data_IF_501329673858
#
_entry.id   IF_501329673858
#
_cell.length_a   1.000
_cell.length_b   1.000
_cell.length_c   1.000
_cell.angle_alpha   90.00
_cell.angle_beta   90.00
_cell.angle_gamma   90.00
#
_symmetry.space_group_name_H-M   'P 1'
#
loop_
_entity.id
_entity.type
_entity.pdbx_description
1 polymer ?
#
# COMPACT_ATOMS: atom_id res chain seq x y z
N UNK A 1 5.12 11.29 14.16
CA UNK A 1 3.42 11.99 14.63
C UNK A 1 2.27 10.84 13.93
N UNK A 2 1.60 10.51 14.88
CA UNK A 2 0.48 9.34 13.88
C UNK A 2 -0.08 10.33 12.39
N UNK A 3 -0.21 9.63 11.61
CA UNK A 3 -0.80 10.20 10.24
C UNK A 3 -2.55 9.71 10.58
N UNK A 4 -3.47 10.53 10.52
CA UNK A 4 -4.79 10.17 10.54
C UNK A 4 -4.88 9.37 9.47
N UNK A 5 -6.22 8.71 9.38
CA UNK A 5 -6.51 8.23 8.25
C UNK A 5 -8.23 8.11 8.70
N UNK A 6 -9.00 7.82 6.88
CA UNK A 6 -10.57 7.82 7.07
C UNK A 6 -10.52 6.42 6.22
N UNK A 7 -10.75 5.13 6.97
CA UNK A 7 -11.17 4.47 6.41
C UNK A 7 -12.38 4.37 6.09
N UNK A 8 -13.64 3.85 4.92
CA UNK A 8 -14.39 3.94 4.68
C UNK A 8 -14.63 2.38 4.62
N UNK A 9 -14.05 1.11 4.03
CA UNK A 9 -13.83 -0.14 4.04
C UNK A 9 -12.89 -0.99 4.30
N UNK A 10 -12.90 -1.68 5.58
CA UNK A 10 -11.52 -2.53 5.79
C UNK A 10 -12.36 -3.91 5.60
N UNK A 11 -11.81 -4.47 5.40
CA UNK A 11 -11.94 -6.91 5.26
C UNK A 11 -10.98 -7.30 6.16
N UNK A 12 -11.31 -8.54 6.43
CA UNK A 12 -10.79 -9.13 7.14
C UNK A 12 -9.97 -10.29 6.36
N UNK A 13 -8.98 -10.64 6.23
CA UNK A 13 -8.00 -12.07 5.52
C UNK A 13 -7.45 -12.64 6.65
N UNK A 14 -7.28 -13.78 6.35
CA UNK A 14 -6.27 -14.51 7.30
C UNK A 14 -5.05 -14.34 6.28
N UNK A 15 -4.01 -13.54 6.79
CA UNK A 15 -2.47 -14.22 6.69
C UNK A 15 -1.71 -14.84 6.16
N UNK A 16 -1.11 -15.32 4.72
CA UNK A 16 -0.57 -16.05 4.24
C UNK A 16 1.03 -16.22 4.49
N UNK A 17 1.17 -15.03 4.45
CA UNK A 17 2.36 -14.84 5.67
C UNK A 17 3.00 -13.68 6.42
N UNK A 18 4.06 -13.18 7.03
CA UNK A 18 4.35 -12.07 7.71
C UNK A 18 3.73 -10.61 7.39
N UNK A 19 2.84 -9.99 7.87
CA UNK A 19 2.28 -8.82 7.08
C UNK A 19 3.03 -7.44 8.49
N UNK A 20 2.86 -6.66 7.97
CA UNK A 20 3.49 -5.53 8.32
C UNK A 20 2.59 -4.47 8.38
N UNK A 21 2.34 -3.64 9.55
CA UNK A 21 1.52 -2.79 9.23
C UNK A 21 1.88 -1.40 8.43
N UNK A 22 0.96 -0.98 8.00
CA UNK A 22 1.12 0.54 7.07
C UNK A 22 1.64 -0.16 5.62
N UNK A 23 2.02 -1.47 5.84
CA UNK A 23 2.66 -1.75 3.94
C UNK A 23 1.37 -2.77 2.83
N UNK A 24 1.47 -2.69 2.06
CA UNK A 24 0.55 -3.25 1.29
C UNK A 24 0.62 -4.98 1.18
N UNK A 25 -1.25 -4.81 1.23
CA UNK A 25 -1.01 -6.29 1.26
C UNK A 25 -1.88 -6.96 -0.25
N UNK A 26 -0.95 -8.24 -0.91
CA UNK A 26 -1.44 -8.82 -2.35
C UNK A 26 -2.84 -9.52 -1.86
N UNK A 27 -3.41 -9.48 -3.50
CA UNK A 27 -4.36 -10.46 -3.23
C UNK A 27 -4.46 -12.20 -3.18
N UNK A 28 -3.07 -12.13 -2.65
CA UNK A 28 -2.99 -13.33 -1.89
C UNK A 28 -2.91 -13.88 -0.30
N UNK A 29 -3.01 -12.18 0.16
CA UNK A 29 -3.14 -12.26 1.28
C UNK A 29 -1.79 -12.13 2.38
N UNK A 30 -0.60 -12.21 1.39
CA UNK A 30 0.87 -12.17 1.87
C UNK A 30 1.11 -10.36 1.28
N UNK A 31 2.18 -9.82 1.66
CA UNK A 31 3.36 -8.77 1.35
C UNK A 31 2.84 -8.21 -0.04
N UNK A 32 2.50 -7.39 -0.48
CA UNK A 32 2.46 -7.20 -1.98
C UNK A 32 3.70 -6.90 -2.78
N UNK A 33 3.64 -7.52 -3.50
CA UNK A 33 4.58 -7.79 -4.97
C UNK A 33 5.03 -6.51 -5.64
N UNK A 34 6.40 -6.09 -6.10
CA UNK A 34 6.22 -4.39 -6.86
C UNK A 34 5.88 -4.75 -7.72
N UNK A 35 4.79 -3.69 -8.47
CA UNK A 35 3.94 -3.25 -9.48
C UNK A 35 2.87 -4.14 -9.52
N UNK A 36 2.19 -5.08 -8.54
CA UNK A 36 1.46 -6.54 -8.31
C UNK A 36 -0.56 -5.43 -7.82
N UNK A 37 -1.09 -6.20 -8.19
CA UNK A 37 -2.22 -5.26 -7.68
C UNK A 37 -2.43 -5.20 -5.87
N UNK A 38 -2.13 -4.66 -5.14
CA UNK A 38 -2.44 -4.40 -4.11
C UNK A 38 -4.04 -4.70 -3.47
N UNK A 39 -4.26 -5.96 -2.99
CA UNK A 39 -5.89 -5.59 -1.89
C UNK A 39 -6.08 -4.84 -1.27
N UNK A 40 -5.21 -3.95 0.06
CA UNK A 40 -5.22 -2.91 0.43
C UNK A 40 -4.50 -2.65 1.75
N UNK A 41 -4.29 -1.90 2.38
CA UNK A 41 -3.07 -1.96 3.28
C UNK A 41 -3.62 -2.91 4.66
N UNK A 42 -2.32 -3.26 5.23
CA UNK A 42 -2.45 -3.83 6.40
C UNK A 42 -2.26 -2.95 7.69
N UNK A 43 -3.86 -2.82 8.40
CA UNK A 43 -3.79 -1.76 9.49
C UNK A 43 -3.65 -2.06 10.78
N UNK A 44 -2.65 -3.73 10.91
CA UNK A 44 -2.14 -3.90 12.19
C UNK A 44 -0.38 -4.96 11.79
N UNK A 45 0.25 -5.32 12.08
CA UNK A 45 1.59 -6.23 11.97
C UNK A 45 0.36 -7.42 12.31
N UNK A 46 0.56 -8.59 11.58
CA UNK A 46 0.16 -10.08 11.76
C UNK A 46 1.03 -11.07 11.11
N UNK A 47 1.13 -12.11 11.68
CA UNK A 47 2.48 -13.32 11.72
C UNK A 47 0.67 -13.95 10.38
N UNK A 48 1.57 -15.34 9.46
CA UNK A 48 1.31 -16.62 9.13
C UNK A 48 0.05 -17.06 9.35
N UNK A 49 -1.27 -17.34 9.47
CA UNK A 49 -2.39 -17.90 9.67
C UNK A 49 -3.33 -16.65 10.95
N UNK A 50 -2.66 -15.78 10.73
CA UNK A 50 -3.49 -15.10 12.00
C UNK A 50 -4.45 -14.15 11.02
N UNK A 51 -5.79 -14.04 11.71
CA UNK A 51 -6.72 -13.34 10.90
C UNK A 51 -7.18 -11.68 11.49
N UNK A 52 -6.77 -10.66 9.91
CA UNK A 52 -6.25 -9.76 10.23
C UNK A 52 -7.33 -8.43 9.53
N UNK A 53 -7.34 -7.35 10.00
CA UNK A 53 -7.93 -6.22 9.10
C UNK A 53 -6.36 -5.42 7.90
N UNK A 54 -7.75 -5.85 6.57
CA UNK A 54 -6.80 -4.85 5.77
C UNK A 54 -7.94 -3.51 5.32
N UNK A 55 -6.86 -2.44 5.14
CA UNK A 55 -8.06 -1.10 4.71
C UNK A 55 -7.62 -1.33 3.09
N UNK A 56 -9.17 -1.47 2.61
CA UNK A 56 -9.68 -1.47 1.11
C UNK A 56 -9.93 -0.54 0.18
N UNK A 57 -10.66 0.38 0.92
CA UNK A 57 -11.13 1.83 0.53
C UNK A 57 -10.77 2.67 1.69
N UNK A 58 -10.92 4.10 0.85
CA UNK A 58 -10.89 5.35 1.89
C UNK A 58 -9.94 6.44 1.16
N UNK A 59 -9.41 7.32 2.59
CA UNK A 59 -8.03 7.75 2.65
C UNK A 59 -7.44 6.59 3.92
N UNK A 60 -6.03 6.20 3.41
CA UNK A 60 -5.33 4.41 3.95
C UNK A 60 -3.97 5.78 4.63
N UNK A 61 -3.32 5.37 5.57
CA UNK A 61 -2.03 5.63 5.98
C UNK A 61 -1.29 4.60 5.21
N UNK A 62 0.05 4.29 4.39
CA UNK A 62 1.01 3.58 4.13
C UNK A 62 2.08 3.66 4.28
N UNK A 63 3.16 3.24 4.36
CA UNK A 63 4.53 3.39 4.50
C UNK A 63 5.40 3.74 3.03
N UNK A 64 6.16 4.62 2.81
CA UNK A 64 6.63 5.10 1.58
C UNK A 64 8.00 4.32 1.23
N UNK A 65 8.49 3.25 0.36
CA UNK A 65 9.84 3.08 0.36
C UNK A 65 10.61 3.89 -0.64
N UNK A 66 9.78 5.04 -0.93
CA UNK A 66 10.68 6.15 -1.25
C UNK A 66 10.19 7.58 -1.74
N UNK A 67 10.92 8.61 -2.09
CA UNK A 67 10.50 9.98 -2.22
C UNK A 67 9.31 9.75 -3.01
N UNK A 68 8.13 10.62 -2.90
CA UNK A 68 6.73 10.43 -3.45
C UNK A 68 5.59 12.05 -3.24
N UNK A 69 5.78 12.58 -4.30
CA UNK A 69 5.61 13.89 -4.51
C UNK A 69 3.91 13.80 -4.57
N UNK A 70 3.14 14.91 -3.56
CA UNK A 70 1.48 14.64 -3.34
C UNK A 70 1.02 14.88 -4.89
N UNK A 71 -0.19 14.09 -5.01
CA UNK A 71 -0.85 13.79 -6.28
C UNK A 71 -0.60 12.63 -7.40
N UNK A 72 0.83 12.33 -7.09
CA UNK A 72 1.58 11.27 -7.96
C UNK A 72 0.65 10.16 -7.81
N UNK A 73 0.47 8.76 -8.99
CA UNK A 73 -0.10 7.88 -8.60
C UNK A 73 1.21 6.84 -7.91
N UNK A 74 0.67 5.66 -7.47
CA UNK A 74 1.59 4.86 -6.27
C UNK A 74 1.31 3.75 -6.75
N UNK A 75 2.40 2.60 -6.43
CA UNK A 75 2.13 1.34 -6.72
C UNK A 75 3.34 0.32 -5.66
N UNK A 76 2.69 -0.53 -5.51
CA UNK A 76 3.34 -1.15 -4.03
C UNK A 76 4.83 -1.99 -4.90
N UNK A 77 6.06 -1.34 -3.86
CA UNK A 77 7.45 -2.28 -4.10
C UNK A 77 7.71 -3.42 -3.25
N UNK A 78 8.59 -3.92 -3.62
CA UNK A 78 9.22 -5.21 -3.48
C UNK A 78 9.27 -5.49 -1.81
N UNK A 79 9.09 -4.36 -1.02
CA UNK A 79 9.11 -4.64 0.55
C UNK A 79 7.41 -4.05 0.75
N UNK A 80 6.58 -3.97 0.15
CA UNK A 80 5.26 -3.64 0.00
C UNK A 80 5.21 -2.33 0.51
N UNK A 81 6.13 -1.47 0.07
CA UNK A 81 5.54 0.10 0.49
C UNK A 81 5.42 0.88 -0.56
N UNK A 82 4.81 1.84 -0.81
CA UNK A 82 4.59 3.34 -1.41
C UNK A 82 5.49 3.86 -2.22
N UNK A 83 5.83 3.07 -3.39
CA UNK A 83 6.20 4.05 -4.66
C UNK A 83 5.80 4.83 -5.55
N UNK A 84 6.76 5.52 -6.01
CA UNK A 84 5.98 6.38 -7.44
C UNK A 84 5.79 5.22 -8.74
N UNK A 85 4.56 5.01 -8.98
CA UNK A 85 4.20 4.35 -10.33
C UNK A 85 4.94 4.11 -11.32
N UNK A 86 5.96 3.05 -11.56
CA UNK A 86 6.62 3.04 -12.91
C UNK A 86 5.66 2.56 -14.03
N UNK A 87 5.81 3.72 -15.06
CA UNK A 87 5.44 3.24 -16.53
C UNK A 87 5.75 2.61 -17.18
N UNK A 88 5.00 2.23 -18.31
CA UNK A 88 5.29 1.16 -19.06
C UNK A 88 6.54 1.38 -19.90
N UNK A 89 6.93 0.25 -19.87
CA UNK A 89 8.20 0.33 -20.68
C UNK A 89 8.62 -0.65 -21.53
N UNK A 90 8.46 -0.52 -22.88
CA UNK A 90 8.60 -1.77 -23.90
C UNK A 90 7.99 -2.31 -23.66
N UNK A 91 8.10 -3.58 -23.81
CA UNK A 91 6.72 -4.53 -23.72
C UNK A 91 6.57 -4.81 -21.94
N UNK A 92 7.08 -4.09 -20.98
CA UNK A 92 6.90 -4.30 -19.69
C UNK A 92 6.17 -3.33 -19.31
N UNK A 93 4.60 -3.73 -18.69
CA UNK A 93 3.06 -2.90 -18.30
C UNK A 93 3.52 -1.84 -17.27
N UNK A 94 3.25 -1.04 -17.05
CA UNK A 94 3.32 -0.05 -16.21
C UNK A 94 2.78 -1.15 -14.99
N UNK A 95 3.51 -0.67 -13.79
CA UNK A 95 2.90 -1.19 -12.41
C UNK A 95 1.31 -0.66 -12.19
N UNK A 96 0.51 -1.24 -11.01
CA UNK A 96 -0.77 -1.46 -10.95
C UNK A 96 -1.33 -0.36 -9.44
N UNK A 97 -1.76 0.64 -10.18
CA UNK A 97 -1.97 1.93 -8.59
C UNK A 97 -2.45 1.30 -7.45
N UNK A 98 -1.81 1.58 -6.76
CA UNK A 98 -2.63 0.96 -5.14
C UNK A 98 -3.41 2.46 -4.88
N UNK A 99 -3.23 3.91 -5.42
CA UNK A 99 -3.97 5.16 -5.19
C UNK A 99 -2.86 6.16 -5.39
N UNK A 100 -3.77 7.25 -5.11
CA UNK A 100 -3.27 8.63 -4.99
C UNK A 100 -2.56 9.26 -3.72
N UNK A 101 -1.00 9.51 -4.03
CA UNK A 101 -0.39 10.40 -2.96
C UNK A 101 -1.44 11.96 -2.44
N UNK A 102 -1.82 11.65 -1.08
CA UNK A 102 -2.32 13.01 -0.77
C UNK A 102 -1.04 13.67 0.12
N UNK A 103 -0.19 13.49 0.44
CA UNK A 103 1.10 13.85 1.24
C UNK A 103 2.18 13.51 0.68
N UNK A 104 3.31 14.49 1.01
CA UNK A 104 4.39 14.61 0.31
C UNK A 104 5.88 13.35 0.89
N UNK A 105 5.84 12.09 0.77
CA UNK A 105 6.85 11.43 1.50
C UNK A 105 8.40 11.91 0.98
N UNK A 106 9.15 12.66 1.78
CA UNK A 106 10.59 12.99 1.38
C UNK A 106 11.76 11.77 1.51
N UNK A 107 11.35 10.80 1.85
CA UNK A 107 12.12 9.05 1.88
C UNK A 107 11.49 7.96 2.84
N UNK A 108 12.20 6.92 2.37
CA UNK A 108 11.62 5.92 3.06
C UNK A 108 11.56 5.97 4.25
N UNK A 109 10.36 4.94 4.76
CA UNK A 109 9.85 5.14 6.08
C UNK A 109 8.69 6.39 6.58
N UNK A 110 8.78 7.11 5.32
CA UNK A 110 7.52 8.31 5.98
C UNK A 110 6.24 7.78 5.58
N UNK A 111 5.50 7.98 6.91
CA UNK A 111 4.09 7.33 6.51
C UNK A 111 3.22 8.67 5.86
N UNK A 112 2.37 8.33 4.89
CA UNK A 112 2.02 9.30 4.00
C UNK A 112 0.40 8.81 3.43
N UNK A 113 -0.63 9.63 3.49
CA UNK A 113 -1.98 8.92 3.07
C UNK A 113 -2.23 9.20 1.99
N UNK A 114 -2.62 7.93 0.89
CA UNK A 114 -3.56 7.57 0.01
C UNK A 114 -4.40 8.23 -0.37
N UNK A 115 -5.63 7.98 -1.03
CA UNK A 115 -6.53 8.22 -1.83
C UNK A 115 -6.93 6.93 -2.56
N UNK A 116 -7.02 5.74 -2.05
CA UNK A 116 -7.74 4.61 -2.25
C UNK A 116 -9.07 4.46 -3.32
N UNK A 117 -9.38 3.70 -4.29
CA UNK A 117 -10.77 3.18 -4.47
C UNK A 117 -10.72 3.95 -5.67
N UNK A 118 -10.12 5.13 -6.33
CA UNK A 118 -10.14 5.87 -7.67
C UNK A 118 -9.62 5.69 -8.99
#
# INVERSE_FOLDING_TARGET
MGTTQQVILTTTVTASAALTQQRFVGADNAPCQAGAVALGVAEVDAAAGDVTPVNVLGIVAVEAGAAVSRGQIVQSDANACAVPQVPAAGETPAGISAGIALDEALAEGDVIRILRGV
#
